data_IF_116481631220
#
_entry.id   IF_116481631220
#
_cell.length_a   1.000
_cell.length_b   1.000
_cell.length_c   1.000
_cell.angle_alpha   90.00
_cell.angle_beta   90.00
_cell.angle_gamma   90.00
#
_symmetry.space_group_name_H-M   'P 1'
#
loop_
_entity.id
_entity.type
_entity.pdbx_description
1 polymer ?
#
# COMPACT_ATOMS: atom_id res chain seq x y z
N UNK A 1 0.71 -9.54 13.40
CA UNK A 1 -0.21 -9.22 12.71
C UNK A 1 -1.41 -10.52 12.83
N UNK A 2 -2.42 -10.46 12.94
CA UNK A 2 -3.57 -11.73 13.56
C UNK A 2 -4.68 -11.38 12.95
N UNK A 3 -5.28 -12.32 12.43
CA UNK A 3 -7.08 -12.48 12.35
C UNK A 3 -7.67 -13.17 13.35
N UNK A 4 -9.24 -12.49 13.63
CA UNK A 4 -9.72 -13.42 14.57
C UNK A 4 -11.13 -13.07 14.02
N UNK A 5 -11.66 -14.13 13.90
CA UNK A 5 -13.09 -14.71 13.39
C UNK A 5 -14.05 -15.17 14.50
N UNK A 6 -15.46 -14.37 14.33
CA UNK A 6 -16.34 -15.18 15.40
C UNK A 6 -17.20 -15.24 14.38
N UNK A 7 -18.43 -16.10 15.04
CA UNK A 7 -19.83 -16.56 14.08
C UNK A 7 -20.10 -15.75 12.51
N UNK A 8 -19.76 -14.30 13.32
CA UNK A 8 -20.77 -13.43 12.36
C UNK A 8 -19.61 -12.24 11.79
N UNK A 9 -18.61 -12.26 12.39
CA UNK A 9 -17.49 -11.56 12.13
C UNK A 9 -15.63 -11.89 11.95
N UNK A 10 -15.12 -11.15 10.71
CA UNK A 10 -13.64 -11.41 10.84
C UNK A 10 -13.03 -10.06 11.12
N UNK A 11 -12.16 -9.83 11.74
CA UNK A 11 -11.25 -8.59 12.45
C UNK A 11 -10.02 -8.89 11.89
N UNK A 12 -9.28 -8.14 10.88
CA UNK A 12 -8.16 -8.05 10.76
C UNK A 12 -6.93 -6.97 11.79
N UNK A 13 -6.05 -7.63 12.18
CA UNK A 13 -5.07 -6.54 13.02
C UNK A 13 -3.65 -6.31 12.10
N UNK A 14 -4.00 -4.97 12.11
CA UNK A 14 -2.59 -4.80 11.07
C UNK A 14 -1.64 -3.66 11.51
N UNK A 15 -0.65 -3.16 10.91
CA UNK A 15 -0.10 -2.16 11.35
C UNK A 15 -0.48 -1.29 11.15
N UNK A 16 -0.31 -0.06 11.92
CA UNK A 16 -0.53 1.40 11.73
C UNK A 16 0.52 2.12 11.33
N UNK A 17 0.15 2.95 10.48
CA UNK A 17 1.36 3.96 9.75
C UNK A 17 1.21 5.32 9.71
N UNK A 18 1.52 6.01 10.91
CA UNK A 18 1.20 7.44 10.81
C UNK A 18 1.68 8.40 10.12
N UNK A 19 2.01 7.96 8.88
CA UNK A 19 2.57 8.75 7.44
C UNK A 19 1.29 9.34 6.56
N UNK A 20 0.48 8.89 6.99
CA UNK A 20 -1.04 9.62 5.56
C UNK A 20 -0.71 8.55 4.82
N UNK A 21 -1.73 9.60 3.42
CA UNK A 21 -1.48 9.04 2.06
C UNK A 21 -0.67 9.48 0.98
N UNK A 22 -0.14 8.77 0.45
CA UNK A 22 0.59 9.28 -0.93
C UNK A 22 0.04 10.20 -1.54
N UNK A 23 -1.45 9.90 -1.89
CA UNK A 23 -1.92 10.77 -2.44
C UNK A 23 -2.37 12.35 -2.08
N UNK A 24 -2.86 12.13 -0.62
CA UNK A 24 -2.45 13.69 -0.17
C UNK A 24 -1.03 14.65 -0.31
N UNK A 25 -0.34 13.74 -0.42
CA UNK A 25 0.95 14.48 -0.54
C UNK A 25 1.00 14.68 -1.73
N UNK A 26 0.51 13.94 -3.00
CA UNK A 26 1.06 14.72 -4.57
C UNK A 26 0.04 16.05 -4.51
N UNK A 27 -1.40 15.59 -4.45
CA UNK A 27 -2.70 17.04 -3.94
C UNK A 27 -2.04 18.38 -3.39
N UNK A 28 -1.28 18.05 -2.27
CA UNK A 28 -0.46 19.34 -1.71
C UNK A 28 0.47 19.72 -2.23
N UNK A 29 1.37 18.46 -3.11
CA UNK A 29 2.63 19.81 -4.25
C UNK A 29 2.48 19.76 -5.53
N UNK A 30 1.23 19.39 -6.08
CA UNK A 30 0.71 19.13 -7.19
C UNK A 30 1.77 17.93 -8.36
N UNK A 31 2.32 17.86 -9.44
CA UNK A 31 2.55 17.13 -9.94
C UNK A 31 3.96 17.16 -9.40
N UNK A 32 4.40 15.69 -9.09
CA UNK A 32 5.50 15.31 -8.69
C UNK A 32 6.93 15.56 -10.30
N UNK A 33 8.19 16.26 -9.60
CA UNK A 33 8.95 15.76 -10.78
C UNK A 33 9.40 14.28 -10.98
N UNK A 34 9.83 13.57 -11.84
CA UNK A 34 10.28 12.51 -11.87
C UNK A 34 11.51 11.95 -11.13
N UNK A 35 12.14 12.95 -10.55
CA UNK A 35 12.89 12.34 -9.21
C UNK A 35 12.28 12.29 -8.65
N UNK A 36 11.18 12.65 -7.63
CA UNK A 36 10.91 12.39 -6.41
C UNK A 36 9.79 11.11 -6.86
N UNK A 37 9.38 11.24 -7.70
CA UNK A 37 8.10 10.09 -8.22
C UNK A 37 8.59 8.62 -8.27
N UNK A 38 9.84 8.57 -8.99
CA UNK A 38 10.23 7.48 -8.70
C UNK A 38 10.77 6.27 -7.81
N UNK A 39 11.31 7.16 -6.77
CA UNK A 39 11.18 6.04 -5.11
C UNK A 39 10.25 5.43 -5.18
N UNK A 40 9.24 6.52 -4.80
CA UNK A 40 7.68 6.05 -4.76
C UNK A 40 7.48 4.96 -5.40
N UNK A 41 7.08 4.60 -6.98
CA UNK A 41 6.83 4.23 -7.56
C UNK A 41 8.18 2.35 -7.86
N UNK A 42 9.29 2.73 -7.66
CA UNK A 42 10.13 1.65 -7.17
C UNK A 42 9.71 0.78 -5.67
N UNK A 43 9.37 1.72 -5.15
CA UNK A 43 8.60 0.92 -3.97
C UNK A 43 7.78 -0.14 -3.81
N UNK A 44 6.43 0.63 -4.69
CA UNK A 44 5.29 0.13 -5.04
C UNK A 44 5.65 -1.76 -5.54
N UNK A 45 6.33 -1.07 -6.59
CA UNK A 45 6.39 -2.47 -7.63
C UNK A 45 7.07 -3.19 -6.91
N UNK A 46 8.09 -2.91 -5.79
CA UNK A 46 8.81 -4.58 -5.29
C UNK A 46 7.98 -4.87 -4.52
N UNK A 47 6.94 -4.20 -3.82
CA UNK A 47 6.26 -5.07 -3.10
C UNK A 47 5.03 -5.26 -3.71
N UNK A 48 4.51 -4.76 -4.95
CA UNK A 48 4.16 -5.60 -5.60
C UNK A 48 4.44 -6.85 -6.75
N UNK A 49 5.84 -6.74 -6.95
CA UNK A 49 6.87 -7.50 -7.16
C UNK A 49 6.66 -9.32 -6.13
N UNK A 50 7.19 -8.62 -4.72
CA UNK A 50 7.16 -9.50 -3.93
C UNK A 50 5.47 -10.20 -3.57
N UNK A 51 4.62 -9.86 -3.89
CA UNK A 51 3.11 -10.28 -3.60
C UNK A 51 3.00 -11.39 -4.59
N UNK A 52 3.25 -10.85 -5.79
CA UNK A 52 3.15 -11.65 -7.33
C UNK A 52 4.31 -12.88 -7.08
N UNK A 53 5.30 -12.89 -6.36
CA UNK A 53 6.07 -14.33 -6.43
C UNK A 53 5.37 -15.19 -5.22
N UNK A 54 4.77 -14.48 -4.46
CA UNK A 54 3.93 -15.42 -3.83
C UNK A 54 2.52 -16.06 -3.99
N UNK A 55 2.46 -15.45 -4.97
CA UNK A 55 0.68 -16.07 -6.12
C UNK A 55 -0.56 -15.29 -5.62
N UNK A 56 0.28 -14.13 -4.91
CA UNK A 56 -1.00 -13.14 -4.26
C UNK A 56 -1.04 -11.88 -5.40
N UNK A 57 -2.31 -11.11 -6.04
CA UNK A 57 -2.49 -10.22 -6.94
C UNK A 57 -3.48 -9.55 -6.11
N UNK A 58 -2.95 -7.82 -5.98
CA UNK A 58 -4.06 -7.16 -5.44
C UNK A 58 -4.84 -6.79 -6.21
N UNK A 59 -5.38 -6.77 -7.48
CA UNK A 59 -6.22 -6.37 -8.28
C UNK A 59 -7.04 -5.09 -7.95
N UNK A 60 -6.93 -4.48 -6.80
CA UNK A 60 -7.56 -3.16 -6.40
C UNK A 60 -6.42 -2.02 -5.97
N UNK A 61 -5.41 -2.20 -6.55
CA UNK A 61 -4.38 -0.81 -6.33
C UNK A 61 -5.16 0.46 -6.65
N UNK A 62 -4.83 1.12 -6.11
CA UNK A 62 -4.62 2.89 -6.05
C UNK A 62 -4.13 3.51 -5.29
#
# INVERSE_FOLDING_TARGET
YQVISTPTDIFMVMEYVSGGELFDYIVKKGKLSEAEARPFFQQIISGVDYCHRHMVVHRDLK
#
